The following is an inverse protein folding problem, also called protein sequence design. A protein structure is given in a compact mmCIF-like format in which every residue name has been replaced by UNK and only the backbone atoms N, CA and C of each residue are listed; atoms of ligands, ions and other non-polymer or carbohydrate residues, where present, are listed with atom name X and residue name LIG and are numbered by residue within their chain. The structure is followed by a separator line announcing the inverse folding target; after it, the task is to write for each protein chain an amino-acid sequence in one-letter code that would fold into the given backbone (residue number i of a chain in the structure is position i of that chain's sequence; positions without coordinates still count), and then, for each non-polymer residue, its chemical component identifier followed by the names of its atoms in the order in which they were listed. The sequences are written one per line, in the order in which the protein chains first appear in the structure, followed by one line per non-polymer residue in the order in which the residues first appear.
data_IF_545859294247
#
_entry.id   IF_545859294247
#
_cell.length_a   1.000
_cell.length_b   1.000
_cell.length_c   1.000
_cell.angle_alpha   90.00
_cell.angle_beta   90.00
_cell.angle_gamma   90.00
#
_symmetry.space_group_name_H-M   'P 1'
#
loop_
_entity.id
_entity.type
_entity.pdbx_description
1 polymer ?
#
# COMPACT_ATOMS: atom_id res chain seq x y z
N UNK A 1 7.04 -4.57 -7.42
CA UNK A 1 6.55 -6.09 -6.53
C UNK A 1 7.43 -7.21 -6.98
N UNK A 2 8.14 -7.21 -8.27
CA UNK A 2 9.38 -8.44 -8.11
C UNK A 2 10.40 -7.68 -7.13
N UNK A 3 10.86 -6.45 -6.88
CA UNK A 3 12.32 -6.06 -6.05
C UNK A 3 11.65 -6.75 -4.73
N UNK A 4 10.48 -6.81 -3.80
CA UNK A 4 9.86 -7.15 -3.19
C UNK A 4 9.66 -8.02 -2.37
N UNK A 5 10.16 -9.33 -3.45
CA UNK A 5 9.91 -10.65 -3.11
C UNK A 5 11.16 -10.93 -2.93
N UNK A 6 12.26 -10.63 -2.88
CA UNK A 6 14.12 -10.99 -2.49
C UNK A 6 13.82 -12.56 -1.96
N UNK A 7 13.47 -12.49 -0.76
CA UNK A 7 13.10 -13.64 0.28
C UNK A 7 12.48 -14.99 -0.59
N UNK A 8 11.99 -14.87 -1.41
CA UNK A 8 12.49 -15.67 -2.80
C UNK A 8 12.90 -16.61 -3.35
N UNK A 9 13.05 -18.08 -3.15
CA UNK A 9 14.01 -18.54 -4.35
C UNK A 9 14.29 -18.05 -5.70
N UNK A 10 15.18 -18.26 -6.17
CA UNK A 10 15.38 -17.42 -7.33
C UNK A 10 14.34 -18.54 -8.66
N UNK A 11 14.11 -17.84 -9.48
CA UNK A 11 12.91 -18.03 -10.16
C UNK A 11 11.26 -18.97 -9.55
N UNK A 12 11.16 -18.77 -8.44
CA UNK A 12 9.75 -19.13 -7.81
C UNK A 12 8.92 -17.89 -8.30
N UNK A 13 8.97 -16.56 -8.27
CA UNK A 13 8.30 -15.59 -7.91
C UNK A 13 7.24 -15.77 -9.59
N UNK A 14 6.29 -15.63 -9.58
CA UNK A 14 5.48 -15.64 -10.72
C UNK A 14 4.34 -14.58 -10.70
N UNK A 15 3.89 -14.51 -11.96
CA UNK A 15 2.81 -13.23 -11.94
C UNK A 15 1.46 -13.97 -12.56
N UNK A 16 0.83 -14.98 -11.99
CA UNK A 16 -0.58 -15.33 -12.29
C UNK A 16 -1.53 -14.48 -12.95
N UNK A 17 -1.72 -13.50 -12.43
CA UNK A 17 -2.99 -12.47 -12.90
C UNK A 17 -2.10 -11.22 -13.11
N UNK A 18 -2.59 -10.83 -14.19
CA UNK A 18 -1.26 -9.00 -14.59
C UNK A 18 -3.02 -8.13 -15.01
N UNK A 19 -2.84 -7.00 -14.27
CA UNK A 19 -3.81 -6.23 -14.89
C UNK A 19 -5.35 -6.33 -14.96
N UNK A 20 -6.16 -7.69 -13.98
CA UNK A 20 -7.12 -8.16 -13.88
C UNK A 20 -8.15 -7.14 -14.02
N UNK A 21 -8.78 -6.77 -14.22
CA UNK A 21 -10.21 -5.83 -13.80
C UNK A 21 -10.98 -6.16 -13.10
N UNK A 22 -10.88 -5.91 -11.51
CA UNK A 22 -12.06 -6.44 -10.51
C UNK A 22 -12.84 -5.06 -9.97
N UNK A 23 -14.26 -5.08 -10.44
CA UNK A 23 -15.16 -4.28 -10.62
C UNK A 23 -15.96 -4.37 -8.83
N UNK A 24 -15.94 -3.34 -7.96
CA UNK A 24 -16.66 -3.27 -6.75
C UNK A 24 -17.74 -1.94 -6.94
N UNK A 25 -18.97 -1.76 -6.32
CA UNK A 25 -19.82 -0.63 -6.10
C UNK A 25 -19.60 0.59 -6.60
N UNK A 26 -18.14 0.78 -5.88
CA UNK A 26 -17.93 2.18 -5.86
C UNK A 26 -16.57 2.75 -6.72
N UNK A 27 -15.68 1.68 -7.35
CA UNK A 27 -14.42 1.96 -7.78
C UNK A 27 -13.92 0.42 -8.66
N UNK A 28 -12.81 0.95 -9.98
CA UNK A 28 -12.75 -0.30 -10.66
C UNK A 28 -11.20 -0.30 -10.49
N UNK A 29 -10.66 -1.56 -9.89
CA UNK A 29 -9.25 -1.61 -9.62
C UNK A 29 -8.74 -2.62 -10.55
N UNK A 30 -7.37 -2.16 -11.32
CA UNK A 30 -6.73 -2.75 -12.36
C UNK A 30 -5.32 -4.17 -11.13
N UNK A 31 -6.08 -5.12 -10.69
CA UNK A 31 -4.91 -6.26 -9.82
C UNK A 31 -4.27 -7.14 -10.48
N UNK A 32 -3.28 -7.20 -9.87
CA UNK A 32 -2.25 -8.20 -10.25
C UNK A 32 -1.35 -8.69 -9.19
N UNK A 33 -1.55 -10.34 -9.34
CA UNK A 33 -1.04 -11.30 -7.96
C UNK A 33 0.32 -11.58 -8.41
N UNK A 34 0.91 -11.51 -7.58
CA UNK A 34 2.38 -12.09 -7.23
C UNK A 34 2.83 -13.03 -6.64
N UNK A 35 2.98 -14.17 -6.92
CA UNK A 35 3.36 -15.83 -5.79
C UNK A 35 4.72 -15.63 -6.26
N UNK A 36 5.25 -16.54 -5.04
CA UNK A 36 7.33 -16.99 -4.88
C UNK A 36 6.91 -17.78 -3.83
N UNK A 37 8.11 -19.02 -3.55
CA UNK A 37 7.99 -19.73 -2.92
C UNK A 37 9.01 -19.29 -1.82
N UNK A 38 9.17 -19.19 -0.44
CA UNK A 38 10.03 -18.53 0.52
C UNK A 38 11.32 -19.31 0.32
N UNK A 39 12.49 -18.80 0.39
CA UNK A 39 13.93 -19.94 -0.08
C UNK A 39 14.04 -20.41 1.57
N UNK A 40 14.39 -21.29 2.13
CA UNK A 40 14.45 -22.25 3.36
C UNK A 40 15.10 -21.51 4.24
N UNK A 41 15.87 -20.82 4.18
CA UNK A 41 16.28 -20.24 5.09
C UNK A 41 15.82 -18.60 5.81
N UNK A 42 14.62 -18.67 4.87
CA UNK A 42 13.98 -17.50 5.44
C UNK A 42 11.96 -17.66 5.42
N UNK A 43 11.48 -16.64 6.50
CA UNK A 43 10.11 -16.84 6.96
C UNK A 43 9.40 -15.45 7.20
N UNK A 44 8.35 -15.72 7.45
CA UNK A 44 7.35 -14.43 7.24
C UNK A 44 7.91 -13.32 7.63
N UNK A 45 8.49 -12.87 8.68
CA UNK A 45 9.26 -11.48 9.25
C UNK A 45 10.12 -11.19 8.38
N UNK A 46 11.02 -12.12 7.53
CA UNK A 46 12.23 -11.74 6.71
C UNK A 46 11.01 -11.17 5.34
N UNK A 47 10.37 -11.95 5.25
CA UNK A 47 9.21 -11.50 4.10
C UNK A 47 8.81 -9.54 4.34
N UNK A 48 8.49 -9.72 5.50
CA UNK A 48 7.88 -8.41 5.83
C UNK A 48 9.21 -7.09 5.74
N UNK A 49 10.06 -7.79 6.43
CA UNK A 49 11.49 -6.95 6.89
C UNK A 49 12.19 -6.49 5.10
N UNK A 50 11.95 -7.27 4.42
CA UNK A 50 12.39 -7.10 2.51
C UNK A 50 11.34 -6.16 2.17
N UNK A 51 10.12 -6.30 2.36
CA UNK A 51 8.74 -5.86 1.32
C UNK A 51 8.38 -4.41 1.81
N UNK A 52 8.91 -4.09 3.02
CA UNK A 52 8.53 -3.01 3.47
C UNK A 52 9.07 -2.17 3.31
N UNK A 53 8.83 -0.21 3.14
CA UNK A 53 7.16 -0.35 2.72
C UNK A 53 7.06 -0.96 1.21
N UNK A 54 5.71 -1.31 0.94
CA UNK A 54 5.29 -1.55 0.02
C UNK A 54 5.71 -0.60 -1.11
N UNK A 55 5.94 -1.71 -2.26
CA UNK A 55 6.16 -0.37 -3.60
C UNK A 55 5.14 0.75 -4.00
N UNK A 56 3.88 -0.15 -4.10
CA UNK A 56 2.94 0.58 -4.62
C UNK A 56 2.33 1.58 -3.61
N UNK A 57 2.72 1.34 -2.26
CA UNK A 57 2.69 3.25 -1.80
C UNK A 57 4.00 3.83 -1.79
N UNK A 58 5.02 3.64 -2.22
CA UNK A 58 6.25 4.03 -2.31
C UNK A 58 6.68 4.84 -3.13
N UNK A 59 6.81 3.67 -4.55
CA UNK A 59 7.54 3.76 -5.70
C UNK A 59 8.41 3.29 -6.03
N UNK A 60 9.14 3.28 -7.01
CA UNK A 60 10.40 2.59 -7.80
C UNK A 60 10.96 4.06 -8.51
N UNK A 61 12.81 4.00 -8.18
CA UNK A 61 13.53 3.24 -7.43
C UNK A 61 12.82 3.72 -5.76
N UNK A 62 12.56 2.07 -4.44
CA UNK A 62 11.95 2.39 -3.60
C UNK A 62 12.45 3.27 -2.18
N UNK A 63 14.38 3.16 -2.53
CA UNK A 63 14.21 4.46 -1.43
C UNK A 63 14.80 6.13 -1.53
N UNK A 64 14.93 6.56 -3.20
CA UNK A 64 14.30 7.55 -3.60
C UNK A 64 13.13 8.19 -3.54
N UNK A 65 12.12 7.05 -3.96
CA UNK A 65 10.29 7.52 -3.59
C UNK A 65 10.44 8.06 -2.44
N UNK A 66 11.16 7.11 -1.57
CA UNK A 66 10.80 7.34 0.47
C UNK A 66 11.13 9.09 0.36
N UNK A 67 12.68 9.33 0.06
CA UNK A 67 13.37 10.59 0.12
C UNK A 67 12.37 11.76 -1.04
N UNK A 68 11.75 11.73 -1.53
CA UNK A 68 10.74 12.55 -1.99
C UNK A 68 10.04 12.68 -1.34
N UNK A 69 9.28 11.73 -0.90
CA UNK A 69 7.50 11.73 0.43
C UNK A 69 8.21 13.19 1.07
N UNK A 70 9.27 12.04 1.95
CA UNK A 70 9.84 13.18 2.98
C UNK A 70 10.44 14.80 2.63
N UNK A 71 11.05 14.88 1.60
CA UNK A 71 10.62 16.03 1.00
C UNK A 71 9.90 17.20 0.92
N UNK A 72 8.68 16.31 0.13
CA UNK A 72 7.64 16.95 -0.39
C UNK A 72 6.06 16.89 0.53
N UNK A 73 5.82 16.04 1.38
CA UNK A 73 4.82 15.94 2.06
C UNK A 73 4.91 16.87 3.41
N UNK A 74 3.54 17.47 3.73
CA UNK A 74 3.88 18.53 4.74
C UNK A 74 3.82 17.86 6.04
N UNK A 75 3.20 16.90 6.19
CA UNK A 75 3.30 16.14 6.97
C UNK A 75 3.60 14.33 7.38
N UNK A 76 4.88 13.60 8.06
CA UNK A 76 4.59 12.29 8.05
C UNK A 76 3.64 11.69 8.27
N UNK A 77 3.56 10.30 7.36
CA UNK A 77 2.15 9.47 7.09
C UNK A 77 1.88 8.79 8.21
N UNK A 78 2.96 8.74 9.14
CA UNK A 78 2.68 7.65 10.46
C UNK A 78 2.56 6.51 10.60
N UNK A 79 0.94 5.98 10.74
CA UNK A 79 0.14 5.20 10.40
C UNK A 79 0.07 4.94 9.20
N UNK A 80 -0.80 5.60 8.11
CA UNK A 80 -0.95 5.92 6.73
C UNK A 80 0.30 4.98 5.99
N UNK A 81 0.15 4.60 5.02
CA UNK A 81 0.79 3.34 4.22
C UNK A 81 1.67 2.77 5.11
N UNK A 82 1.58 2.32 6.30
CA UNK A 82 2.41 1.59 7.04
C UNK A 82 1.24 -0.03 6.75
N UNK A 83 1.61 -1.33 7.52
CA UNK A 83 1.11 -2.41 7.09
C UNK A 83 0.59 -3.06 8.80
N UNK A 84 -1.13 -3.31 8.78
CA UNK A 84 -1.08 -4.19 10.05
C UNK A 84 -1.39 -5.62 9.40
N UNK A 85 -0.54 -6.63 10.50
CA UNK A 85 -0.45 -7.97 10.22
C UNK A 85 -0.83 -8.77 11.36
N UNK A 86 -0.87 -10.19 11.11
CA UNK A 86 -0.63 -11.00 12.05
C UNK A 86 0.49 -12.43 12.05
N UNK A 87 1.00 -12.94 12.23
CA UNK A 87 1.88 -14.14 12.29
C UNK A 87 0.98 -14.99 13.11
N UNK A 88 0.49 -16.56 13.10
CA UNK A 88 0.26 -17.27 13.96
C UNK A 88 1.45 -18.23 14.46
N UNK A 89 1.19 -19.00 15.48
CA UNK A 89 2.31 -20.02 15.61
C UNK A 89 2.24 -21.05 14.60
N UNK A 90 1.49 -21.39 13.53
CA UNK A 90 2.01 -22.21 12.54
C UNK A 90 2.92 -21.37 11.46
N UNK A 91 3.27 -20.20 11.71
CA UNK A 91 4.28 -19.05 10.55
C UNK A 91 3.21 -18.87 9.39
N UNK A 92 2.03 -18.65 9.87
CA UNK A 92 1.14 -18.68 8.29
C UNK A 92 0.83 -16.70 8.94
N UNK A 93 0.53 -16.13 7.73
CA UNK A 93 0.62 -14.88 8.02
C UNK A 93 -0.35 -13.94 6.81
N UNK A 94 -0.96 -13.06 7.27
CA UNK A 94 -1.44 -12.12 6.74
C UNK A 94 -1.35 -10.73 6.78
N UNK A 95 -1.02 -9.68 5.55
CA UNK A 95 -0.96 -8.43 6.19
C UNK A 95 -1.86 -7.57 4.88
N UNK A 96 -2.20 -6.11 5.40
CA UNK A 96 -3.03 -5.41 4.70
C UNK A 96 -2.26 -3.84 5.26
N UNK A 97 -1.91 -3.31 3.62
CA UNK A 97 -2.07 -1.93 3.65
C UNK A 97 -2.33 -1.33 4.38
N UNK A 98 -2.18 -0.02 5.79
CA UNK A 98 -3.23 0.64 6.40
C UNK A 98 -3.54 2.20 5.23
N UNK A 99 -4.23 1.84 4.09
CA UNK A 99 -5.09 2.97 3.12
C UNK A 99 -6.28 3.05 3.77
N UNK A 100 -7.08 4.32 3.45
CA UNK A 100 -8.19 4.38 3.60
C UNK A 100 -9.06 4.22 5.31
N UNK A 101 -7.60 4.42 6.31
CA UNK A 101 -7.72 4.29 7.25
C UNK A 101 -8.03 5.40 8.00
N UNK A 102 -8.80 5.32 9.12
CA UNK A 102 -8.93 6.62 9.86
C UNK A 102 -7.86 6.33 11.23
N UNK A 103 -7.35 7.40 12.05
CA UNK A 103 -6.68 7.49 12.99
C UNK A 103 -7.31 8.49 14.21
N UNK A 104 -7.90 8.05 15.07
CA UNK A 104 -8.69 8.88 16.52
C UNK A 104 -7.86 9.22 17.18
N UNK A 105 -7.05 10.29 17.81
CA UNK A 105 -6.36 10.53 18.99
C UNK A 105 -6.19 11.62 19.25
N UNK A 106 -6.35 12.19 20.69
CA UNK A 106 -6.87 13.40 21.41
C UNK A 106 -8.04 14.09 20.59
N UNK A 107 -9.17 13.27 20.95
CA UNK A 107 -10.22 14.21 20.50
C UNK A 107 -10.33 14.12 19.29
N UNK A 108 -9.42 14.13 18.03
CA UNK A 108 -9.23 14.25 16.51
C UNK A 108 -9.32 12.64 15.66
N UNK A 109 -9.51 12.61 14.46
CA UNK A 109 -10.16 11.95 13.51
C UNK A 109 -9.43 12.61 12.27
N UNK A 110 -8.56 11.81 11.97
CA UNK A 110 -7.60 11.92 10.77
C UNK A 110 -7.31 10.79 9.79
N UNK A 111 -7.77 11.10 8.57
CA UNK A 111 -7.91 10.76 7.24
C UNK A 111 -6.71 11.19 6.44
N UNK A 112 -6.08 9.80 5.71
CA UNK A 112 -5.57 10.27 4.40
C UNK A 112 -6.02 9.68 3.43
N UNK A 113 -5.88 10.50 2.04
CA UNK A 113 -6.08 10.22 0.77
C UNK A 113 -4.66 10.41 -0.22
N UNK A 114 -4.41 9.59 -1.25
CA UNK A 114 -3.64 9.74 -2.21
C UNK A 114 -3.24 9.06 -3.14
N UNK A 115 -2.79 9.45 -4.39
CA UNK A 115 -2.82 8.39 -5.56
C UNK A 115 -1.47 8.06 -5.99
N UNK A 116 -1.16 7.99 -6.88
CA UNK A 116 0.44 7.42 -7.72
C UNK A 116 0.71 8.57 -8.27
N UNK A 117 1.54 9.63 -8.71
CA UNK A 117 1.95 10.14 -9.71
C UNK A 117 3.13 9.61 -10.87
N UNK A 118 2.75 10.00 -11.58
CA UNK A 118 4.00 9.46 -12.77
C UNK A 118 4.15 10.56 -13.89
N UNK A 119 5.00 10.57 -14.80
CA UNK A 119 5.21 11.84 -15.93
C UNK A 119 4.15 12.09 -16.26
N UNK A 120 3.35 11.06 -16.47
CA UNK A 120 2.04 11.77 -17.66
C UNK A 120 1.22 12.09 -16.68
N UNK A 121 1.15 11.98 -15.28
CA UNK A 121 0.04 13.00 -14.41
C UNK A 121 -0.55 14.19 -14.49
N UNK A 122 -1.68 14.42 -14.67
CA UNK A 122 -2.51 15.57 -14.65
C UNK A 122 -2.73 15.70 -13.26
N UNK A 123 -2.07 17.28 -12.46
CA UNK A 123 -2.00 17.78 -10.98
C UNK A 123 -3.70 17.27 -10.52
N UNK A 124 -4.66 18.05 -11.24
CA UNK A 124 -5.87 18.21 -11.24
C UNK A 124 -6.55 16.66 -10.82
N UNK A 125 -6.83 15.98 -11.60
CA UNK A 125 -6.58 14.29 -11.66
C UNK A 125 -6.99 14.06 -10.37
N UNK A 126 -5.22 13.84 -10.11
CA UNK A 126 -4.42 13.17 -9.04
C UNK A 126 -4.90 13.75 -8.08
N UNK A 127 -5.45 14.80 -7.52
CA UNK A 127 -5.33 15.48 -6.71
C UNK A 127 -7.56 15.40 -6.65
N UNK A 128 -8.32 15.23 -7.74
CA UNK A 128 -9.20 14.96 -7.58
C UNK A 128 -9.87 13.49 -7.28
N UNK A 129 -8.95 12.39 -7.97
CA UNK A 129 -8.59 11.30 -7.69
C UNK A 129 -8.82 11.04 -5.16
N UNK A 130 -7.93 11.43 -5.06
CA UNK A 130 -7.48 11.35 -4.04
C UNK A 130 -8.43 11.89 -2.96
N UNK A 131 -9.09 12.91 -3.16
CA UNK A 131 -10.23 13.15 -2.80
C UNK A 131 -11.63 12.18 -2.88
N UNK A 132 -11.73 11.76 -4.24
CA UNK A 132 -12.90 10.61 -4.26
C UNK A 132 -12.86 9.29 -3.37
N UNK A 133 -11.66 8.94 -3.20
CA UNK A 133 -11.06 7.85 -2.61
C UNK A 133 -11.12 8.05 -0.92
N UNK A 134 -11.16 9.42 -0.59
CA UNK A 134 -11.81 9.32 1.17
C UNK A 134 -13.07 10.09 1.28
N UNK A 135 -13.53 10.43 0.51
CA UNK A 135 -15.27 11.19 0.59
C UNK A 135 -16.09 10.91 1.07
N UNK A 136 -16.37 9.20 1.19
CA UNK A 136 -17.27 8.33 1.63
C UNK A 136 -17.11 8.67 3.10
N UNK A 137 -15.60 8.50 3.62
CA UNK A 137 -15.32 8.30 5.05
C UNK A 137 -15.18 9.97 5.79
N UNK A 138 -14.95 10.87 5.05
CA UNK A 138 -15.46 12.42 5.61
C UNK A 138 -16.97 12.95 5.84
N UNK A 139 -17.84 12.04 4.27
CA UNK A 139 -19.16 12.36 4.74
C UNK A 139 -19.62 11.64 5.46
N UNK A 140 -19.31 10.36 5.71
CA UNK A 140 -20.09 9.52 7.35
C UNK A 140 -19.39 10.25 8.20
N UNK A 141 -18.02 10.84 8.69
CA UNK A 141 -17.69 11.89 9.78
C UNK A 141 -18.59 12.93 10.22
N UNK A 142 -18.83 13.27 9.15
CA UNK A 142 -19.83 14.69 9.12
C UNK A 142 -21.10 14.52 9.58
N UNK A 143 -21.47 13.27 9.10
CA UNK A 143 -23.08 12.77 9.60
C UNK A 143 -23.15 12.67 11.01
N UNK A 144 -22.22 12.52 11.97
CA UNK A 144 -22.11 12.11 13.04
C UNK A 144 -22.04 13.13 14.14
#
# INVERSE_FOLDING_TARGET
CSSDLRTCEIGSVKVPELFSLETYPNVHHLVSSVTGTLAADKDALDLIGDSFPGGSITGAPKIRAMQIIDELEPTRRALYCGSLLYVDVRGEMDSSIAIRSLLIKDGQVSCWGGGAVVADSEWQAEYEESIAKVRVLMQTLQAI
#
